data_IF_665572284701
#
_entry.id   IF_665572284701
#
_cell.length_a   1.000
_cell.length_b   1.000
_cell.length_c   1.000
_cell.angle_alpha   90.00
_cell.angle_beta   90.00
_cell.angle_gamma   90.00
#
_symmetry.space_group_name_H-M   'P 1'
#
loop_
_entity.id
_entity.type
_entity.pdbx_description
1 polymer ?
#
# COMPACT_ATOMS: atom_id res chain seq x y z
N UNK A 1 23.08 20.79 25.56
CA UNK A 1 21.69 19.57 25.61
C UNK A 1 22.46 18.25 25.60
N UNK A 2 22.76 17.70 27.28
CA UNK A 2 23.27 16.61 27.25
C UNK A 2 22.02 15.76 27.29
N UNK A 3 21.69 14.95 26.68
CA UNK A 3 20.22 13.83 26.24
C UNK A 3 20.70 13.12 27.29
N UNK A 4 20.81 12.98 28.85
CA UNK A 4 20.38 12.65 29.83
C UNK A 4 18.41 12.31 29.46
N UNK A 5 18.07 11.50 29.44
CA UNK A 5 16.86 10.69 29.27
C UNK A 5 16.74 9.53 28.75
N UNK A 6 17.48 8.52 28.51
CA UNK A 6 17.27 7.38 28.03
C UNK A 6 15.48 6.54 27.63
N UNK A 7 14.75 7.21 28.26
CA UNK A 7 13.38 6.69 28.23
C UNK A 7 12.64 7.44 27.43
N UNK A 8 12.07 6.74 26.30
CA UNK A 8 10.58 6.68 25.90
C UNK A 8 11.09 7.30 24.15
N UNK A 9 12.65 6.88 23.38
CA UNK A 9 11.88 6.88 22.20
C UNK A 9 11.28 5.76 21.99
N UNK A 10 10.45 5.77 21.48
CA UNK A 10 9.16 4.71 20.42
C UNK A 10 10.13 4.03 19.46
N UNK A 11 9.92 3.08 19.52
CA UNK A 11 10.33 1.81 18.28
C UNK A 11 9.77 2.52 17.47
N UNK A 12 10.55 3.03 16.04
CA UNK A 12 9.93 3.72 14.96
C UNK A 12 9.95 2.14 14.57
N UNK A 13 8.59 2.03 13.85
CA UNK A 13 8.74 1.21 13.26
C UNK A 13 8.60 1.60 11.57
N UNK A 14 10.04 0.67 11.27
CA UNK A 14 8.95 0.67 9.38
C UNK A 14 8.35 0.12 8.50
N UNK A 15 7.79 1.35 7.86
CA UNK A 15 6.42 0.80 6.27
C UNK A 15 7.35 -0.69 5.56
N UNK A 16 6.22 -1.48 6.22
CA UNK A 16 6.32 -2.41 5.12
C UNK A 16 5.58 -2.94 3.69
N UNK A 17 5.54 -3.24 2.76
CA UNK A 17 4.96 -3.38 1.12
C UNK A 17 3.51 -3.61 1.75
N UNK A 18 3.07 -4.33 3.13
CA UNK A 18 1.52 -4.32 2.56
C UNK A 18 1.16 -2.76 3.51
N UNK A 19 1.69 -2.42 4.01
CA UNK A 19 1.58 -1.00 4.60
C UNK A 19 1.08 -0.09 3.40
N UNK A 20 1.92 -0.47 2.47
CA UNK A 20 1.69 0.37 1.17
C UNK A 20 0.96 0.54 0.00
N UNK A 21 0.73 -1.28 0.06
CA UNK A 21 -0.19 -1.27 -0.18
C UNK A 21 -1.86 -0.83 0.43
N UNK A 22 -1.62 -0.97 1.27
CA UNK A 22 -2.94 -0.12 2.25
C UNK A 22 -3.44 1.29 1.90
N UNK A 23 -1.82 1.86 2.39
CA UNK A 23 -1.64 3.43 1.78
C UNK A 23 -2.66 3.48 0.10
N UNK A 24 -2.18 2.59 -1.00
CA UNK A 24 -2.30 2.99 -2.75
C UNK A 24 -4.20 2.11 -2.35
N UNK A 25 -4.59 2.02 -1.33
CA UNK A 25 -6.09 1.78 -1.34
C UNK A 25 -6.70 0.11 -1.70
N UNK A 26 -5.37 -1.02 -2.03
CA UNK A 26 -5.83 -2.12 -1.97
C UNK A 26 -6.74 -2.90 -1.33
N UNK A 27 -7.68 -3.86 -1.51
CA UNK A 27 -8.57 -4.54 -0.44
C UNK A 27 -7.37 -5.11 0.73
N UNK A 28 -8.54 -5.17 1.77
CA UNK A 28 -7.64 -6.03 3.06
C UNK A 28 -7.68 -7.13 3.08
N UNK A 29 -8.20 -7.78 1.83
CA UNK A 29 -7.64 -9.15 1.49
C UNK A 29 -6.58 -9.19 0.61
N UNK A 30 -6.13 -8.28 0.37
CA UNK A 30 -5.09 -8.49 -0.82
C UNK A 30 -3.51 -9.11 -0.13
N UNK A 31 -2.95 -10.25 -0.30
CA UNK A 31 -1.79 -10.02 0.33
C UNK A 31 -0.36 -10.58 -0.78
N UNK A 32 0.84 -10.25 -0.28
CA UNK A 32 1.33 -11.56 -1.26
C UNK A 32 1.97 -12.29 -1.25
N UNK A 33 1.92 -13.43 -2.62
CA UNK A 33 2.42 -14.65 -2.47
C UNK A 33 3.48 -14.87 -1.21
N UNK A 34 3.42 -16.05 -0.40
CA UNK A 34 3.91 -16.79 0.65
C UNK A 34 5.60 -16.53 0.27
N UNK A 35 6.09 -17.39 -0.88
CA UNK A 35 6.94 -17.63 -1.70
C UNK A 35 7.92 -16.00 -2.30
N UNK A 36 7.36 -15.24 -2.29
CA UNK A 36 7.44 -13.76 -3.01
C UNK A 36 9.12 -13.48 -1.98
N UNK A 37 9.75 -13.17 -2.41
CA UNK A 37 11.06 -12.00 -2.00
C UNK A 37 10.54 -10.98 -1.47
N UNK A 38 11.14 -9.97 -0.35
CA UNK A 38 10.93 -9.16 -0.19
C UNK A 38 11.64 -7.51 -0.96
N UNK A 39 12.43 -8.11 -1.73
CA UNK A 39 12.74 -7.47 -2.94
C UNK A 39 11.62 -7.32 -3.80
N UNK A 40 11.25 -8.03 -4.05
CA UNK A 40 10.04 -8.49 -5.23
C UNK A 40 8.73 -7.27 -4.55
N UNK A 41 8.76 -8.06 -3.74
CA UNK A 41 7.33 -7.10 -2.88
C UNK A 41 7.22 -5.68 -3.19
N UNK A 42 8.38 -4.84 -2.46
CA UNK A 42 8.80 -3.73 -2.48
C UNK A 42 8.66 -3.30 -4.45
N UNK A 43 9.35 -3.80 -5.13
CA UNK A 43 9.38 -3.27 -6.65
C UNK A 43 7.92 -3.61 -7.31
N UNK A 44 7.36 -4.36 -6.95
CA UNK A 44 6.39 -4.54 -7.10
C UNK A 44 5.22 -3.23 -6.93
N UNK A 45 5.49 -3.30 -5.59
CA UNK A 45 4.22 -1.95 -4.81
C UNK A 45 4.61 -0.85 -5.07
N UNK A 46 5.98 -0.44 -5.26
CA UNK A 46 6.59 0.73 -5.87
C UNK A 46 6.64 1.10 -6.72
N UNK A 47 6.03 0.36 -8.09
CA UNK A 47 5.45 0.46 -9.34
C UNK A 47 3.87 0.53 -9.37
N UNK A 48 3.09 0.00 -8.72
CA UNK A 48 1.79 0.04 -8.32
C UNK A 48 1.22 1.67 -7.88
N UNK A 49 0.13 1.61 -8.35
CA UNK A 49 -0.90 2.78 -8.16
C UNK A 49 -1.71 2.97 -7.45
N UNK A 50 -2.40 4.08 -6.79
CA UNK A 50 -3.46 4.28 -6.13
C UNK A 50 -4.63 3.72 -6.85
N UNK A 51 -5.39 2.83 -6.19
CA UNK A 51 -6.43 1.84 -6.54
C UNK A 51 -7.88 2.77 -7.02
N UNK A 52 -7.70 4.11 -5.97
CA UNK A 52 -9.51 4.96 -5.82
C UNK A 52 -9.13 6.02 -7.41
N UNK A 53 -7.85 6.36 -7.22
CA UNK A 53 -7.38 7.50 -8.64
C UNK A 53 -7.78 6.50 -9.61
N UNK A 54 -7.21 5.13 -10.23
CA UNK A 54 -7.71 4.68 -10.94
C UNK A 54 -9.52 4.32 -11.25
N UNK A 55 -9.95 3.85 -9.83
CA UNK A 55 -11.22 3.77 -10.01
C UNK A 55 -11.76 5.20 -10.47
N UNK A 56 -11.54 6.51 -10.09
CA UNK A 56 -12.06 7.33 -10.44
C UNK A 56 -11.57 7.68 -12.23
N UNK A 57 -10.58 7.50 -12.71
CA UNK A 57 -10.22 7.74 -14.10
C UNK A 57 -11.59 6.84 -14.65
N UNK A 58 -11.32 5.75 -14.44
CA UNK A 58 -12.34 4.85 -15.26
C UNK A 58 -13.80 5.36 -15.28
N UNK A 59 -14.47 5.71 -14.25
CA UNK A 59 -15.77 6.67 -14.02
C UNK A 59 -15.68 7.51 -14.80
N UNK A 60 -14.43 8.24 -15.20
CA UNK A 60 -14.72 9.35 -15.68
C UNK A 60 -14.78 9.27 -16.92
N UNK A 61 -13.77 7.88 -17.50
CA UNK A 61 -13.51 7.55 -18.83
C UNK A 61 -15.22 6.62 -19.18
N UNK A 62 -16.13 6.42 -18.47
CA UNK A 62 -17.22 6.15 -18.76
C UNK A 62 -17.79 4.76 -18.62
N UNK A 63 -16.71 4.55 -17.90
CA UNK A 63 -16.58 2.76 -17.54
C UNK A 63 -17.69 2.94 -16.11
N UNK A 64 -18.84 2.03 -16.28
CA UNK A 64 -19.55 1.78 -15.56
C UNK A 64 -19.84 0.59 -15.16
N UNK A 65 -19.97 -0.07 -14.05
CA UNK A 65 -19.93 -1.35 -12.98
C UNK A 65 -21.16 -2.59 -13.75
N UNK A 66 -22.23 -1.11 -14.25
CA UNK A 66 -23.51 -1.75 -14.60
C UNK A 66 -23.53 -2.79 -16.09
N UNK A 67 -22.35 -3.00 -16.48
CA UNK A 67 -22.15 -3.85 -17.68
C UNK A 67 -22.82 -5.18 -17.13
N UNK A 68 -23.47 -5.60 -16.31
CA UNK A 68 -23.99 -7.47 -16.09
C UNK A 68 -24.62 -7.58 -17.40
N UNK A 69 -24.28 -8.21 -18.29
CA UNK A 69 -25.34 -8.74 -18.92
C UNK A 69 -26.33 -9.94 -18.39
#
# INVERSE_FOLDING_TARGET
LRFGDAEALLPVRYISPVDIARLLGFSDQFAFPEDMTDQTRWRLIGNSVDVRAIRYLLAVLGFREDQKN
#
